data_IF_311094333346
#
_entry.id   IF_311094333346
#
_cell.length_a   1.000
_cell.length_b   1.000
_cell.length_c   1.000
_cell.angle_alpha   90.00
_cell.angle_beta   90.00
_cell.angle_gamma   90.00
#
_symmetry.space_group_name_H-M   'P 1'
#
loop_
_entity.id
_entity.type
_entity.pdbx_description
1 polymer ?
#
# COMPACT_ATOMS: atom_id res chain seq x y z
N UNK A 1 9.07 -0.18 -47.51
CA UNK A 1 9.88 -0.56 -46.18
C UNK A 1 9.60 0.68 -45.36
N UNK A 2 8.18 0.95 -44.73
CA UNK A 2 7.78 2.27 -44.58
C UNK A 2 7.86 1.72 -42.58
N UNK A 3 9.16 2.56 -42.35
CA UNK A 3 9.58 2.78 -40.63
C UNK A 3 8.52 3.18 -40.00
N UNK A 4 7.35 2.77 -39.15
CA UNK A 4 6.91 3.42 -38.70
C UNK A 4 7.92 3.53 -37.06
N UNK A 5 7.44 4.73 -37.14
CA UNK A 5 8.10 5.11 -35.74
C UNK A 5 7.33 4.94 -34.37
N UNK A 6 7.71 4.11 -33.23
CA UNK A 6 6.53 3.54 -32.54
C UNK A 6 6.06 5.03 -31.62
N UNK A 7 4.94 5.15 -31.51
CA UNK A 7 3.99 6.04 -31.22
C UNK A 7 4.42 6.27 -29.41
N UNK A 8 5.22 6.93 -28.94
CA UNK A 8 5.06 7.13 -27.69
C UNK A 8 3.95 7.19 -27.17
N UNK A 9 3.05 6.06 -26.73
CA UNK A 9 1.74 6.16 -25.81
C UNK A 9 2.33 6.78 -24.12
N UNK A 10 2.24 7.94 -23.82
CA UNK A 10 2.32 8.62 -22.92
C UNK A 10 1.19 8.16 -21.87
N UNK A 11 1.25 6.50 -21.15
CA UNK A 11 0.68 6.10 -20.16
C UNK A 11 0.49 7.61 -19.07
N UNK A 12 -0.99 8.43 -19.19
CA UNK A 12 -1.21 9.20 -18.11
C UNK A 12 -1.60 8.20 -17.07
N UNK A 13 -1.20 7.74 -16.16
CA UNK A 13 -1.92 6.73 -14.67
C UNK A 13 -2.12 8.19 -14.02
N UNK A 14 -3.62 8.34 -14.14
CA UNK A 14 -4.03 9.02 -12.98
C UNK A 14 -4.65 7.93 -12.20
N UNK A 15 -4.23 8.52 -10.50
CA UNK A 15 -4.17 7.75 -9.48
C UNK A 15 -4.95 8.21 -8.69
N UNK A 16 -5.65 7.31 -7.81
CA UNK A 16 -7.06 7.69 -6.95
C UNK A 16 -6.58 8.32 -5.32
N UNK A 17 -7.29 9.15 -5.82
CA UNK A 17 -6.66 9.87 -4.23
C UNK A 17 -6.89 8.87 -3.00
N UNK A 18 -5.99 9.18 -1.68
CA UNK A 18 -6.09 8.53 -1.10
C UNK A 18 -7.03 8.21 -0.07
N UNK A 19 -7.56 7.13 0.38
CA UNK A 19 -8.33 6.81 0.93
C UNK A 19 -8.47 5.88 2.32
N UNK A 20 -8.67 6.57 3.21
CA UNK A 20 -8.28 6.35 5.09
C UNK A 20 -9.27 4.82 5.25
N UNK A 21 -10.69 4.39 4.09
CA UNK A 21 -11.16 3.48 3.92
C UNK A 21 -10.25 2.13 4.13
N UNK A 22 -9.15 2.33 3.35
CA UNK A 22 -9.06 0.95 2.76
C UNK A 22 -7.78 0.59 3.78
N UNK A 23 -7.51 1.27 4.94
CA UNK A 23 -6.87 0.88 6.24
C UNK A 23 -7.80 0.00 7.08
N UNK A 24 -7.24 -1.48 6.75
CA UNK A 24 -7.39 -2.79 7.60
C UNK A 24 -6.23 -3.15 7.70
N UNK A 25 -6.12 -3.56 9.23
CA UNK A 25 -5.15 -3.80 9.73
C UNK A 25 -5.72 -5.43 11.12
N UNK A 26 -5.09 -6.41 10.49
CA UNK A 26 -5.65 -7.69 11.30
C UNK A 26 -5.12 -7.45 13.14
N UNK A 27 -5.46 -7.79 13.03
CA UNK A 27 -5.00 -8.09 14.83
C UNK A 27 -3.59 -8.50 15.00
N UNK A 28 -2.90 -9.82 14.17
CA UNK A 28 -1.85 -9.99 14.01
C UNK A 28 -1.11 -8.91 13.16
N UNK A 29 -1.26 -8.68 12.10
CA UNK A 29 -0.43 -7.51 11.61
C UNK A 29 -0.39 -6.03 12.47
N UNK A 30 -1.46 -6.13 13.46
CA UNK A 30 -1.17 -4.74 14.50
C UNK A 30 -0.56 -4.86 15.68
N UNK A 31 -0.05 -6.30 15.81
CA UNK A 31 1.47 -6.97 16.88
C UNK A 31 2.32 -6.81 16.51
N UNK A 32 2.62 -7.18 15.37
CA UNK A 32 3.50 -7.23 14.19
C UNK A 32 3.87 -6.05 13.77
N UNK A 33 3.49 -4.86 13.79
CA UNK A 33 3.76 -3.66 13.20
C UNK A 33 3.70 -2.51 14.74
N UNK A 34 3.32 -3.01 15.81
CA UNK A 34 3.67 -2.46 16.73
C UNK A 34 5.23 -2.94 17.19
N UNK A 35 5.46 -3.56 16.98
CA UNK A 35 6.76 -4.57 17.76
C UNK A 35 7.68 -4.08 16.39
N UNK A 36 7.20 -3.58 15.26
CA UNK A 36 8.55 -3.26 14.56
C UNK A 36 8.93 -1.59 14.63
N UNK A 37 7.51 -1.21 14.98
CA UNK A 37 7.57 0.49 15.03
C UNK A 37 7.86 1.13 16.66
N UNK A 38 7.69 0.25 17.75
CA UNK A 38 7.73 0.51 18.62
C UNK A 38 6.91 1.00 19.47
N UNK A 39 5.84 1.14 18.41
CA UNK A 39 4.84 2.21 19.05
C UNK A 39 3.86 1.11 19.22
N UNK A 40 3.27 1.35 20.63
CA UNK A 40 2.13 0.17 21.23
C UNK A 40 0.29 0.93 20.93
N UNK A 41 0.51 2.34 20.84
CA UNK A 41 -1.20 2.67 20.83
C UNK A 41 -1.50 2.81 19.50
N UNK A 42 -2.59 2.38 19.59
CA UNK A 42 -3.30 2.30 17.92
C UNK A 42 -3.51 3.02 17.73
N UNK A 43 -3.57 4.62 17.91
CA UNK A 43 -4.55 5.68 16.85
C UNK A 43 -3.16 5.96 16.74
N UNK A 44 -1.74 5.98 17.46
CA UNK A 44 -0.99 6.47 17.33
C UNK A 44 -0.03 5.45 16.14
N UNK A 45 0.03 4.01 16.08
CA UNK A 45 0.20 3.18 14.92
C UNK A 45 -0.51 3.22 13.55
N UNK A 46 -1.85 3.74 13.71
CA UNK A 46 -2.37 4.43 12.47
C UNK A 46 -2.05 5.56 11.78
N UNK A 47 -1.74 6.79 12.49
CA UNK A 47 -1.61 7.79 12.36
C UNK A 47 -0.21 7.58 11.79
N UNK A 48 0.72 6.86 12.17
CA UNK A 48 2.07 6.72 11.29
C UNK A 48 1.75 5.80 10.30
N UNK A 49 1.31 4.57 10.12
CA UNK A 49 1.10 4.47 9.18
C UNK A 49 0.38 4.95 7.66
N UNK A 50 -0.59 5.79 8.53
CA UNK A 50 -1.19 6.97 7.10
C UNK A 50 -0.04 7.76 6.54
N UNK A 51 0.79 8.47 7.89
CA UNK A 51 1.64 9.52 7.09
C UNK A 51 2.83 8.39 6.22
N UNK A 52 3.15 7.44 6.35
CA UNK A 52 4.40 6.88 5.81
C UNK A 52 3.60 6.59 4.36
N UNK A 53 2.46 5.65 4.19
CA UNK A 53 1.20 5.78 3.02
C UNK A 53 1.49 6.94 2.08
N UNK A 54 0.89 8.19 2.55
CA UNK A 54 0.98 9.61 2.12
C UNK A 54 2.86 9.89 1.03
N UNK A 55 3.71 9.44 2.44
CA UNK A 55 4.90 9.90 1.93
C UNK A 55 5.40 9.36 0.94
N UNK A 56 5.12 7.58 0.78
CA UNK A 56 5.50 6.66 -0.56
C UNK A 56 4.61 7.09 -1.35
N UNK A 57 3.29 7.48 -1.55
CA UNK A 57 2.25 7.36 -2.56
C UNK A 57 2.55 8.41 -3.37
N UNK A 58 3.83 9.70 -2.73
CA UNK A 58 3.90 10.62 -3.14
C UNK A 58 4.96 10.65 -4.43
N UNK A 59 5.40 9.72 -4.10
CA UNK A 59 6.97 9.17 -4.75
C UNK A 59 6.70 8.20 -5.84
N UNK A 60 5.77 7.18 -5.56
CA UNK A 60 5.59 6.16 -6.16
C UNK A 60 3.94 5.71 -6.24
N UNK A 61 2.50 5.91 -6.45
CA UNK A 61 1.50 5.72 -6.25
C UNK A 61 0.97 3.86 -6.45
N UNK A 62 2.12 2.94 -5.91
CA UNK A 62 1.55 1.91 -6.31
C UNK A 62 0.52 1.34 -5.68
N UNK A 63 -0.25 0.29 -6.38
CA UNK A 63 -1.63 0.14 -5.42
C UNK A 63 -1.14 -0.64 -4.34
N UNK A 64 -0.41 -1.59 -4.11
CA UNK A 64 0.37 -1.95 -2.90
C UNK A 64 0.52 -0.81 -1.63
N UNK A 65 0.51 0.46 -2.35
CA UNK A 65 0.95 1.15 -1.62
C UNK A 65 -0.36 2.29 -1.05
N UNK A 66 -1.21 1.93 -2.24
CA UNK A 66 -3.08 2.54 -2.07
C UNK A 66 -3.30 1.37 -0.61
N UNK A 67 -3.56 0.00 -1.38
CA UNK A 67 -3.99 -0.61 -0.50
C UNK A 67 -3.45 -1.44 1.32
N UNK A 68 -2.48 -0.48 1.46
CA UNK A 68 -1.59 -1.02 2.86
C UNK A 68 -1.44 -2.42 2.67
N UNK A 69 -1.43 -2.95 1.45
CA UNK A 69 -0.49 -4.25 1.80
C UNK A 69 1.00 -4.57 1.84
N UNK A 70 1.84 -3.32 2.35
CA UNK A 70 2.37 -3.87 2.42
C UNK A 70 2.62 -3.85 4.36
N UNK A 71 1.82 -3.53 5.21
CA UNK A 71 0.98 -3.85 6.39
C UNK A 71 1.14 -5.39 7.07
N UNK A 72 0.65 -6.38 5.76
CA UNK A 72 0.37 -7.55 6.43
C UNK A 72 1.42 -7.82 5.22
N UNK A 73 1.83 -9.45 6.00
CA UNK A 73 2.25 -10.89 5.46
C UNK A 73 1.05 -11.81 4.76
N UNK A 74 0.84 -11.43 3.35
CA UNK A 74 -0.46 -12.42 2.83
C UNK A 74 -0.08 -13.46 2.78
N UNK A 75 -0.02 -14.11 4.16
CA UNK A 75 -0.78 -15.61 3.79
C UNK A 75 -1.84 -15.64 3.34
N UNK A 76 -1.95 -15.96 2.46
CA UNK A 76 -3.20 -16.46 1.86
C UNK A 76 -2.99 -18.09 2.06
N UNK A 77 -4.50 -18.08 3.25
CA UNK A 77 -4.44 -19.63 3.56
C UNK A 77 -5.15 -19.97 2.87
N UNK A 78 -4.61 -20.98 2.08
CA UNK A 78 -5.39 -21.93 1.19
C UNK A 78 -6.03 -23.16 1.82
N UNK A 79 -6.65 -22.95 2.24
CA UNK A 79 -7.51 -24.23 3.06
C UNK A 79 -7.43 -25.08 1.79
N UNK A 80 -6.21 -26.10 1.81
CA UNK A 80 -6.30 -26.94 0.72
C UNK A 80 -7.34 -28.14 1.79
N UNK A 81 -8.62 -28.22 1.51
CA UNK A 81 -9.33 -28.95 1.90
C UNK A 81 -9.25 -30.15 0.99
#
# INVERSE_FOLDING_TARGET
>A
MTDQEPATIEVQRSFPPLDESQYNLSDQDAVFMKKLTGIEDDAALKCRILDVQAKAYKVAPYGCIYLFSFTGYFARTFELT
#
